data_IF_051773778320
#
_entry.id   IF_051773778320
#
_cell.length_a   1.000
_cell.length_b   1.000
_cell.length_c   1.000
_cell.angle_alpha   90.00
_cell.angle_beta   90.00
_cell.angle_gamma   90.00
#
_symmetry.space_group_name_H-M   'P 1'
#
loop_
_entity.id
_entity.type
_entity.pdbx_description
1 polymer ?
#
# COMPACT_ATOMS: atom_id res chain seq x y z
N UNK A 1 16.49 -14.25 42.78
CA UNK A 1 16.17 -13.67 41.99
C UNK A 1 16.96 -12.90 40.90
N UNK A 2 18.02 -13.22 40.88
CA UNK A 2 18.65 -13.13 39.58
C UNK A 2 18.35 -13.52 37.92
N UNK A 3 17.46 -14.85 38.06
CA UNK A 3 17.32 -15.53 36.85
C UNK A 3 16.36 -14.96 36.10
N UNK A 4 15.58 -14.05 36.17
CA UNK A 4 14.33 -13.55 36.08
C UNK A 4 14.89 -12.32 34.65
N UNK A 5 15.61 -11.59 35.15
CA UNK A 5 15.74 -10.66 34.26
C UNK A 5 16.48 -10.86 32.78
N UNK A 6 17.82 -12.05 33.10
CA UNK A 6 18.34 -12.79 31.95
C UNK A 6 17.19 -13.52 30.67
N UNK A 7 16.69 -13.45 31.28
CA UNK A 7 15.58 -14.67 30.52
C UNK A 7 14.74 -13.57 29.98
N UNK A 8 14.28 -12.61 30.60
CA UNK A 8 13.15 -11.46 29.70
C UNK A 8 14.24 -10.92 28.87
N UNK A 9 15.75 -10.22 28.91
CA UNK A 9 16.22 -9.84 28.14
C UNK A 9 16.92 -11.10 26.89
N UNK A 10 16.73 -11.92 26.76
CA UNK A 10 16.51 -13.07 26.18
C UNK A 10 15.27 -13.27 24.83
N UNK A 11 14.17 -13.23 25.98
CA UNK A 11 12.60 -13.17 25.00
C UNK A 11 12.46 -11.46 24.12
N UNK A 12 12.92 -10.90 24.85
CA UNK A 12 12.56 -9.37 24.40
C UNK A 12 13.60 -9.33 22.90
N UNK A 13 14.57 -9.63 23.06
CA UNK A 13 15.40 -9.61 21.59
C UNK A 13 15.56 -10.42 20.64
N UNK A 14 14.83 -12.04 20.95
CA UNK A 14 14.02 -12.73 20.00
C UNK A 14 13.37 -11.98 19.58
N UNK A 15 11.95 -11.42 19.92
CA UNK A 15 10.71 -10.79 19.57
C UNK A 15 11.03 -9.78 18.54
N UNK A 16 12.10 -8.73 19.04
CA UNK A 16 12.48 -7.95 18.43
C UNK A 16 13.30 -8.32 16.93
N UNK A 17 14.11 -9.47 17.28
CA UNK A 17 14.46 -10.05 15.80
C UNK A 17 13.78 -10.58 15.11
N UNK A 18 12.67 -11.54 15.30
CA UNK A 18 11.84 -11.51 14.64
C UNK A 18 10.80 -10.82 13.84
N UNK A 19 10.48 -9.82 14.28
CA UNK A 19 10.15 -8.62 13.80
C UNK A 19 10.98 -7.76 12.88
N UNK A 20 11.97 -7.89 13.23
CA UNK A 20 12.78 -7.11 12.01
C UNK A 20 12.75 -7.85 10.61
N UNK A 21 13.29 -9.36 11.15
CA UNK A 21 13.12 -10.12 10.27
C UNK A 21 11.65 -10.29 9.25
N UNK A 22 11.00 -10.15 9.51
CA UNK A 22 8.98 -10.02 9.02
C UNK A 22 9.13 -9.14 8.49
N UNK A 23 9.94 -7.72 8.85
CA UNK A 23 9.34 -6.58 8.44
C UNK A 23 10.61 -6.30 6.92
N UNK A 24 11.34 -7.11 6.98
CA UNK A 24 12.64 -7.04 5.87
C UNK A 24 11.81 -8.01 5.07
N UNK A 25 10.71 -8.56 4.70
CA UNK A 25 9.96 -9.29 3.94
C UNK A 25 10.77 -10.84 3.71
N UNK A 26 11.06 -11.60 5.04
CA UNK A 26 12.33 -12.52 5.12
C UNK A 26 10.91 -13.70 5.18
N UNK A 27 10.72 -14.66 4.73
CA UNK A 27 9.91 -16.06 5.36
C UNK A 27 10.80 -16.94 6.13
N UNK A 28 10.23 -16.71 7.00
CA UNK A 28 10.76 -17.66 8.74
C UNK A 28 10.31 -19.10 8.42
N UNK A 29 11.68 -20.35 9.53
CA UNK A 29 10.40 -20.88 9.91
C UNK A 29 11.16 -21.29 10.97
N UNK A 30 10.40 -22.12 11.73
CA UNK A 30 10.92 -22.59 13.17
C UNK A 30 11.77 -22.95 13.44
N UNK A 31 11.90 -24.11 12.51
CA UNK A 31 13.56 -24.50 12.62
C UNK A 31 14.72 -23.67 12.35
N UNK A 32 15.01 -22.91 11.39
CA UNK A 32 15.86 -21.83 11.65
C UNK A 32 15.99 -20.96 12.30
N UNK A 33 14.81 -20.47 13.02
CA UNK A 33 15.18 -19.38 14.12
C UNK A 33 15.39 -19.99 15.01
N UNK A 34 15.01 -21.57 15.76
CA UNK A 34 15.36 -22.41 16.86
C UNK A 34 16.90 -22.69 16.69
N UNK A 35 17.87 -22.92 15.66
CA UNK A 35 19.06 -22.65 15.25
C UNK A 35 19.77 -21.53 16.16
N UNK A 36 19.21 -20.69 15.33
CA UNK A 36 19.80 -19.58 15.06
C UNK A 36 19.79 -18.38 16.84
N UNK A 37 18.40 -19.21 17.42
CA UNK A 37 18.82 -18.55 18.74
C UNK A 37 19.13 -19.09 19.34
N UNK A 38 19.45 -20.67 19.27
CA UNK A 38 19.73 -21.68 20.35
C UNK A 38 18.87 -22.21 21.31
N UNK A 39 17.80 -22.35 21.25
CA UNK A 39 16.54 -22.79 21.37
C UNK A 39 15.70 -23.72 21.03
N UNK A 40 14.83 -24.24 22.07
CA UNK A 40 14.01 -25.24 21.15
C UNK A 40 12.84 -24.68 20.49
N UNK A 41 12.42 -25.83 19.15
CA UNK A 41 11.04 -25.58 18.72
C UNK A 41 10.09 -25.06 18.87
N UNK A 42 9.61 -25.60 20.35
CA UNK A 42 8.55 -25.51 21.45
C UNK A 42 8.67 -23.78 21.97
N UNK A 43 9.64 -23.61 21.85
CA UNK A 43 10.47 -21.93 22.69
C UNK A 43 9.90 -20.94 21.24
N UNK A 44 10.12 -21.08 20.01
CA UNK A 44 9.52 -21.23 19.04
C UNK A 44 8.81 -20.44 18.68
N UNK A 45 7.51 -21.70 19.15
CA UNK A 45 6.47 -21.46 18.71
C UNK A 45 5.17 -20.74 19.45
N UNK A 46 5.90 -21.15 21.27
CA UNK A 46 5.86 -19.50 21.95
C UNK A 46 6.05 -18.53 21.54
N UNK A 47 6.74 -18.34 21.17
CA UNK A 47 6.92 -16.86 20.71
C UNK A 47 6.37 -16.33 19.41
N UNK A 48 6.49 -17.00 18.52
CA UNK A 48 5.05 -16.92 17.60
C UNK A 48 3.75 -16.48 17.97
N UNK A 49 3.49 -17.49 18.50
CA UNK A 49 2.17 -17.55 19.37
C UNK A 49 1.67 -16.07 20.23
N UNK A 50 2.89 -15.16 20.44
CA UNK A 50 2.77 -13.93 21.09
C UNK A 50 2.26 -12.83 19.49
N UNK A 51 2.57 -13.13 18.72
CA UNK A 51 2.63 -12.36 17.82
C UNK A 51 1.32 -12.52 16.78
N UNK A 52 0.02 -12.87 17.93
CA UNK A 52 -0.98 -13.01 17.34
C UNK A 52 -2.02 -11.97 16.89
N UNK A 53 -1.43 -10.84 17.11
CA UNK A 53 -2.01 -9.63 16.69
C UNK A 53 -1.28 -8.93 15.45
N UNK A 54 -0.46 -9.77 15.24
CA UNK A 54 0.15 -9.55 13.56
C UNK A 54 -0.30 -10.28 12.89
N UNK A 55 -0.76 -9.68 11.57
CA UNK A 55 -1.29 -10.37 10.02
C UNK A 55 -0.11 -10.95 10.07
N UNK A 56 0.39 -12.45 10.26
CA UNK A 56 1.64 -13.09 10.18
C UNK A 56 0.89 -14.45 8.78
N UNK A 57 1.39 -14.65 7.78
CA UNK A 57 0.70 -15.52 7.29
C UNK A 57 1.27 -16.44 7.17
N UNK A 58 1.00 -17.78 7.32
CA UNK A 58 1.82 -19.31 7.10
C UNK A 58 1.78 -19.87 6.00
N UNK A 59 2.52 -20.46 5.00
CA UNK A 59 2.24 -21.62 3.94
C UNK A 59 3.71 -22.77 4.08
N UNK A 60 2.89 -23.69 4.97
CA UNK A 60 3.36 -24.84 4.53
C UNK A 60 4.54 -24.89 5.77
N UNK A 61 5.83 -24.73 5.98
CA UNK A 61 6.43 -24.14 7.23
C UNK A 61 7.17 -23.21 7.55
N UNK A 62 6.73 -22.54 6.21
CA UNK A 62 7.04 -20.78 6.61
C UNK A 62 6.13 -19.96 6.96
N UNK A 63 6.71 -18.47 7.67
CA UNK A 63 5.69 -17.92 7.92
C UNK A 63 6.53 -16.85 7.80
N UNK A 64 5.14 -15.49 7.03
CA UNK A 64 6.08 -14.18 6.60
C UNK A 64 4.89 -13.49 6.68
N UNK A 65 5.36 -11.59 6.70
CA UNK A 65 4.09 -10.96 6.82
C UNK A 65 4.06 -10.93 5.57
N UNK A 66 2.48 -10.63 4.92
CA UNK A 66 2.06 -10.54 3.39
C UNK A 66 2.82 -9.10 2.82
N UNK A 67 3.38 -9.23 1.16
CA UNK A 67 3.98 -8.77 1.12
C UNK A 67 3.30 -7.18 0.70
N UNK A 68 1.68 -7.24 1.00
CA UNK A 68 0.93 -5.43 1.45
C UNK A 68 0.85 -5.19 2.73
N UNK A 69 1.19 -6.31 3.99
CA UNK A 69 1.17 -6.01 4.85
C UNK A 69 2.49 -6.04 5.83
N UNK A 70 3.14 -5.72 5.15
CA UNK A 70 4.77 -5.38 5.53
C UNK A 70 5.00 -3.79 5.15
N UNK A 71 5.18 -3.45 6.01
CA UNK A 71 5.25 -1.67 5.77
C UNK A 71 3.17 -1.38 5.66
N UNK A 72 2.49 -1.38 6.71
CA UNK A 72 1.03 -0.29 6.65
C UNK A 72 1.49 1.09 6.04
N UNK A 73 0.88 1.30 5.44
CA UNK A 73 1.15 2.60 4.88
C UNK A 73 2.09 4.02 5.55
N UNK A 74 3.14 3.80 5.35
CA UNK A 74 4.07 5.01 6.46
C UNK A 74 4.05 6.32 5.55
N UNK A 75 4.60 7.36 6.55
CA UNK A 75 4.54 8.22 6.15
C UNK A 75 5.10 8.51 4.71
N UNK A 76 6.08 8.19 4.20
CA UNK A 76 6.58 7.86 2.78
C UNK A 76 5.80 7.45 1.82
N UNK A 77 4.84 6.27 2.02
CA UNK A 77 3.35 6.14 1.45
C UNK A 77 2.17 7.37 1.14
N UNK A 78 2.60 7.98 2.43
CA UNK A 78 1.56 8.99 2.32
C UNK A 78 2.30 10.22 1.67
N UNK A 79 3.09 10.11 1.37
CA UNK A 79 3.86 11.72 0.84
C UNK A 79 4.02 10.95 -0.89
N UNK A 80 4.06 9.98 -0.81
CA UNK A 80 4.12 9.52 -2.26
C UNK A 80 3.33 9.12 -2.89
N UNK A 81 1.52 9.37 -2.53
CA UNK A 81 0.51 9.43 -2.42
C UNK A 81 0.28 10.84 -3.16
N UNK A 82 0.43 11.34 -2.42
CA UNK A 82 0.23 12.89 -2.12
C UNK A 82 0.84 13.97 -3.68
N UNK A 83 2.82 13.44 -3.71
CA UNK A 83 3.04 13.99 -4.85
C UNK A 83 2.36 13.41 -5.95
N UNK A 84 1.95 11.74 -5.86
CA UNK A 84 1.43 11.44 -7.09
C UNK A 84 0.14 11.88 -7.54
N UNK A 85 -0.55 12.05 -7.03
CA UNK A 85 -2.32 12.74 -6.96
C UNK A 85 -2.15 14.12 -7.10
N UNK A 86 -1.05 14.68 -6.88
CA UNK A 86 -0.54 16.22 -7.16
C UNK A 86 -1.28 17.05 -6.04
N UNK A 87 -1.86 16.22 -5.15
CA UNK A 87 -1.82 17.34 -4.21
C UNK A 87 -0.88 17.51 -2.89
N UNK A 88 0.20 17.39 -3.01
CA UNK A 88 1.51 17.99 -2.46
C UNK A 88 1.39 19.21 -2.45
N UNK A 89 1.54 20.07 -3.61
CA UNK A 89 1.11 21.34 -3.44
C UNK A 89 0.48 22.11 -2.80
N UNK A 90 -0.88 21.79 -2.28
CA UNK A 90 -2.16 22.45 -1.48
C UNK A 90 -1.33 22.19 0.03
N UNK A 91 -0.34 22.19 0.08
CA UNK A 91 0.52 21.95 1.71
C UNK A 91 1.58 22.21 1.83
N UNK A 92 1.85 22.94 3.34
CA UNK A 92 3.08 23.89 3.44
C UNK A 92 4.24 22.67 3.41
N UNK A 93 4.16 22.07 3.48
CA UNK A 93 5.18 20.75 4.30
C UNK A 93 4.22 19.64 3.98
N UNK A 94 5.13 18.77 4.12
CA UNK A 94 4.54 16.66 4.23
C UNK A 94 5.44 16.41 5.42
N UNK A 95 6.02 17.02 6.08
CA UNK A 95 6.94 16.51 7.07
C UNK A 95 6.38 15.02 8.40
N UNK A 96 6.63 14.31 8.75
CA UNK A 96 6.27 13.61 9.10
C UNK A 96 5.58 13.73 10.51
N UNK A 97 5.89 14.94 10.73
CA UNK A 97 5.31 15.41 11.82
C UNK A 97 4.04 16.14 11.64
N UNK A 98 4.11 17.18 10.57
CA UNK A 98 2.90 17.85 9.82
C UNK A 98 2.01 16.63 9.74
N UNK A 99 2.10 15.38 8.88
CA UNK A 99 1.60 14.10 8.41
C UNK A 99 0.85 13.99 9.97
N UNK A 100 1.47 13.51 10.94
CA UNK A 100 0.64 13.58 12.39
C UNK A 100 -0.39 14.22 12.98
N UNK A 101 -0.17 15.42 12.68
CA UNK A 101 -0.59 16.74 12.88
C UNK A 101 -1.87 16.59 12.11
N UNK A 102 -1.96 16.54 11.02
CA UNK A 102 -3.22 16.43 9.82
C UNK A 102 -4.20 15.22 10.17
N UNK A 103 -3.82 14.09 10.26
CA UNK A 103 -4.07 12.54 10.72
C UNK A 103 -4.84 12.52 12.32
N UNK A 104 -4.35 13.87 13.10
CA UNK A 104 -5.11 13.86 14.46
C UNK A 104 -6.49 14.85 14.61
N UNK A 105 -7.42 13.83 14.46
CA UNK A 105 -8.96 14.55 14.24
C UNK A 105 -9.16 15.81 15.06
N UNK A 106 -8.63 15.99 16.22
CA UNK A 106 -8.69 17.57 16.94
C UNK A 106 -8.06 18.73 15.67
N UNK A 107 -6.91 18.49 15.69
CA UNK A 107 -6.35 19.13 14.65
C UNK A 107 -6.68 19.25 13.14
N UNK A 108 -7.58 18.58 12.94
CA UNK A 108 -7.60 18.53 11.24
C UNK A 108 -9.11 19.16 11.20
N UNK A 109 -9.64 19.61 12.39
CA UNK A 109 -10.84 20.79 12.32
C UNK A 109 -10.01 22.12 11.79
N UNK A 110 -8.72 22.46 12.07
CA UNK A 110 -8.36 23.38 11.48
C UNK A 110 -8.12 23.33 10.15
N UNK A 111 -7.83 22.87 8.99
CA UNK A 111 -8.01 22.96 7.50
C UNK A 111 -8.91 22.37 6.90
N UNK A 112 -9.67 22.49 5.96
CA UNK A 112 -10.51 21.88 5.25
C UNK A 112 -9.79 22.75 3.52
N UNK A 113 -9.45 21.09 2.94
CA UNK A 113 -9.15 21.01 1.76
C UNK A 113 -10.44 20.94 0.61
N UNK A 114 -11.16 21.83 0.19
CA UNK A 114 -12.10 21.41 -0.77
C UNK A 114 -11.83 22.25 -2.22
N UNK A 115 -11.56 20.52 -3.10
CA UNK A 115 -11.24 21.22 -4.22
C UNK A 115 -12.33 21.82 -4.73
N UNK A 116 -12.14 22.19 -5.71
CA UNK A 116 -13.45 22.77 -7.27
C UNK A 116 -13.53 21.99 -8.05
N UNK A 117 -14.69 21.02 -7.49
CA UNK A 117 -15.22 20.26 -9.04
C UNK A 117 -14.92 18.81 -9.22
N UNK A 118 -14.21 17.87 -8.53
CA UNK A 118 -14.15 16.80 -9.11
C UNK A 118 -15.69 15.90 -9.51
N UNK A 119 -15.68 15.47 -10.68
CA UNK A 119 -16.78 14.66 -11.13
C UNK A 119 -17.04 13.33 -10.19
N UNK A 120 -17.82 13.09 -9.39
CA UNK A 120 -18.18 11.81 -8.72
C UNK A 120 -18.76 10.49 -9.85
N UNK A 121 -16.99 10.24 -9.74
CA UNK A 121 -17.13 8.64 -10.18
C UNK A 121 -16.97 7.24 -9.80
N UNK A 122 -18.23 7.40 -8.57
CA UNK A 122 -17.99 6.85 -7.58
C UNK A 122 -19.02 5.68 -8.21
N UNK A 123 -19.95 5.63 -9.24
CA UNK A 123 -20.84 5.14 -9.82
C UNK A 123 -20.27 4.74 -11.79
N UNK A 124 -18.99 5.00 -11.66
CA UNK A 124 -18.11 4.87 -12.64
C UNK A 124 -16.70 3.61 -12.13
N UNK A 125 -17.00 3.62 -11.11
CA UNK A 125 -15.88 2.81 -10.53
C UNK A 125 -15.64 1.62 -10.99
N UNK A 126 -16.54 0.91 -11.57
CA UNK A 126 -15.78 -0.48 -12.79
C UNK A 126 -15.50 -0.16 -14.04
N UNK A 127 -15.64 1.05 -14.45
CA UNK A 127 -15.21 1.41 -15.95
C UNK A 127 -13.32 1.69 -15.79
N UNK A 128 -13.11 2.53 -14.90
CA UNK A 128 -11.97 3.17 -14.16
C UNK A 128 -10.90 1.91 -13.12
N UNK A 129 -11.57 0.75 -13.29
CA UNK A 129 -10.71 -0.65 -12.38
C UNK A 129 -10.71 -1.13 -14.31
N UNK A 130 -12.10 -1.43 -14.77
CA UNK A 130 -11.19 -1.71 -16.32
C UNK A 130 -10.21 -1.21 -17.19
N UNK A 131 -10.33 0.33 -16.93
CA UNK A 131 -9.46 0.72 -18.31
C UNK A 131 -7.92 0.63 -17.66
N UNK A 132 -8.23 0.45 -16.10
CA UNK A 132 -6.78 0.06 -15.61
C UNK A 132 -6.07 -0.72 -15.76
N UNK A 133 -7.06 -2.01 -15.79
CA UNK A 133 -6.32 -3.62 -15.76
C UNK A 133 -6.01 -3.40 -17.82
N UNK A 134 -6.67 -3.00 -18.53
CA UNK A 134 -6.37 -2.67 -20.08
C UNK A 134 -5.03 -2.54 -20.23
N UNK A 135 -4.82 -1.10 -19.23
CA UNK A 135 -3.51 -0.34 -18.98
C UNK A 135 -2.31 -1.32 -18.69
N UNK A 136 -2.56 -1.82 -17.47
CA UNK A 136 -1.44 -2.53 -16.84
C UNK A 136 -1.11 -4.28 -17.68
N UNK A 137 -1.79 -4.83 -18.84
CA UNK A 137 -1.96 -5.65 -19.09
C UNK A 137 -1.60 -5.08 -20.84
N UNK A 138 -1.53 -4.15 -21.71
CA UNK A 138 -1.26 -3.69 -22.50
C UNK A 138 -2.18 -4.08 -23.82
N UNK A 139 -3.87 -4.55 -23.10
CA UNK A 139 -4.39 -4.76 -23.95
C UNK A 139 -5.66 -4.20 -24.75
N UNK A 140 -5.51 -4.15 -26.05
CA UNK A 140 -6.20 -3.15 -26.96
C UNK A 140 -7.32 -3.41 -26.66
N UNK A 141 -8.56 -2.17 -26.22
CA UNK A 141 -9.94 -2.11 -26.08
C UNK A 141 -10.28 -1.57 -26.86
N UNK A 142 -12.08 -1.73 -27.14
CA UNK A 142 -12.89 -1.24 -28.06
C UNK A 142 -14.15 -0.59 -27.15
N UNK A 143 -14.85 0.66 -27.64
CA UNK A 143 -15.73 1.37 -26.65
C UNK A 143 -16.68 2.25 -27.69
N UNK A 144 -17.30 2.66 -27.35
CA UNK A 144 -18.44 3.72 -28.23
C UNK A 144 -18.46 5.23 -27.30
N UNK A 145 -17.65 5.99 -28.19
CA UNK A 145 -17.47 7.81 -27.64
C UNK A 145 -17.81 8.61 -29.02
N UNK A 146 -18.98 10.01 -28.61
CA UNK A 146 -19.36 10.08 -29.46
C UNK A 146 -20.21 9.40 -30.67
N UNK A 147 -20.96 8.59 -30.15
CA UNK A 147 -21.24 7.53 -31.36
C UNK A 147 -21.12 6.95 -32.45
N UNK A 148 -19.26 7.01 -32.09
CA UNK A 148 -18.12 6.00 -32.68
C UNK A 148 -17.40 4.77 -32.40
N UNK A 149 -17.64 3.85 -32.87
CA UNK A 149 -16.34 2.39 -32.32
C UNK A 149 -15.66 2.88 -32.40
N UNK A 150 -14.68 2.76 -31.18
CA UNK A 150 -13.35 3.36 -31.19
C UNK A 150 -12.26 1.87 -30.58
N UNK A 151 -11.36 1.78 -31.14
CA UNK A 151 -10.66 0.73 -31.26
C UNK A 151 -9.25 0.93 -30.44
N UNK A 152 -8.73 1.39 -29.08
CA UNK A 152 -6.94 1.66 -29.21
C UNK A 152 -6.74 1.33 -28.31
N UNK A 153 -5.27 1.48 -28.15
CA UNK A 153 -4.56 0.78 -26.96
C UNK A 153 -4.46 1.79 -26.03
N UNK A 154 -4.96 1.57 -25.12
CA UNK A 154 -4.58 2.84 -23.74
C UNK A 154 -3.56 2.29 -22.81
N UNK A 155 -3.00 4.25 -22.89
CA UNK A 155 -1.55 4.04 -21.91
C UNK A 155 -1.92 4.63 -20.49
N UNK A 156 -2.84 5.54 -20.16
CA UNK A 156 -3.20 6.74 -19.01
C UNK A 156 -4.44 6.92 -18.55
N UNK A 157 -4.52 7.01 -17.54
CA UNK A 157 -5.84 7.44 -16.81
C UNK A 157 -5.53 8.49 -16.28
N UNK A 158 -5.83 10.34 -17.08
CA UNK A 158 -5.45 11.52 -16.43
C UNK A 158 -6.70 12.20 -15.62
N UNK A 159 -6.09 12.67 -14.56
CA UNK A 159 -7.62 13.92 -14.27
C UNK A 159 -6.73 15.22 -14.66
N UNK A 160 -7.92 15.81 -15.09
CA UNK A 160 -7.25 17.32 -14.95
C UNK A 160 -8.39 18.20 -14.99
N UNK A 161 -8.07 19.01 -13.89
CA UNK A 161 -9.30 19.93 -13.52
C UNK A 161 -10.28 19.01 -12.90
N UNK A 162 -10.38 18.19 -12.52
CA UNK A 162 -11.44 17.38 -11.81
C UNK A 162 -11.90 16.34 -12.68
N UNK A 163 -11.99 16.10 -14.46
CA UNK A 163 -12.32 15.54 -15.32
C UNK A 163 -10.91 14.45 -15.35
N UNK A 164 -12.26 12.93 -15.71
CA UNK A 164 -11.00 12.03 -16.22
C UNK A 164 -11.00 11.45 -17.36
N UNK A 165 -9.91 11.37 -17.87
CA UNK A 165 -9.35 11.01 -19.37
C UNK A 165 -8.90 9.50 -19.66
N UNK A 166 -8.86 9.02 -20.31
CA UNK A 166 -8.55 7.75 -20.59
C UNK A 166 -7.29 8.66 -21.91
N UNK A 167 -6.00 8.50 -21.90
CA UNK A 167 -5.28 8.69 -23.28
C UNK A 167 -4.49 7.55 -24.00
N UNK A 168 -4.68 7.42 -25.34
CA UNK A 168 -4.63 6.40 -25.49
C UNK A 168 -4.63 6.68 -27.21
N UNK A 169 -3.63 5.50 -27.94
CA UNK A 169 -3.50 5.51 -29.28
C UNK A 169 -4.58 4.88 -30.14
N UNK A 170 -4.76 5.88 -31.14
CA UNK A 170 -5.90 5.11 -32.37
C UNK A 170 -5.28 5.56 -33.51
N UNK A 171 -4.93 4.44 -34.30
CA UNK A 171 -4.28 5.00 -35.45
C UNK A 171 -3.02 5.91 -35.95
N UNK A 172 -2.00 5.39 -34.93
CA UNK A 172 -1.07 6.10 -34.64
C UNK A 172 -0.87 7.42 -33.98
N UNK A 173 -1.66 7.93 -33.25
CA UNK A 173 -1.95 9.20 -32.93
C UNK A 173 -2.53 9.01 -31.81
N UNK A 174 -1.82 10.04 -30.33
CA UNK A 174 -2.33 9.62 -29.38
C UNK A 174 -3.84 11.00 -28.81
N UNK A 175 -4.91 10.51 -28.61
CA UNK A 175 -5.75 10.75 -28.17
C UNK A 175 -6.75 10.58 -26.86
N UNK A 176 -7.25 11.78 -26.59
CA UNK A 176 -7.71 11.55 -25.35
C UNK A 176 -9.17 11.46 -25.21
N UNK A 177 -9.85 10.53 -24.32
CA UNK A 177 -11.41 10.38 -23.98
C UNK A 177 -11.78 11.13 -22.99
N UNK A 178 -13.19 11.26 -22.29
CA UNK A 178 -13.35 11.87 -21.31
C UNK A 178 -14.22 10.39 -21.02
N UNK A 179 -14.40 10.10 -19.45
CA UNK A 179 -15.96 9.23 -19.24
C UNK A 179 -17.06 9.30 -19.67
#
# INVERSE_FOLDING_TARGET
>A
MRNHKLEHDKLATRLSLIIYKLNQGERLTIESLANEFGVSKRTIERDIARFSYFDIKKEGKEFFLDELAVGKLNFDDIKNFAIFSGIKSLFPSLTNQFLKDILNEKINRAYMVQNSGFEDIEEKQQLFENLSSAIIEEKTISFFYNDKKRVVNPYKLINTNGIWYLSALENNTIKTYTF
#
